data_IF_694268237108
#
_entry.id   IF_694268237108
#
_cell.length_a   1.000
_cell.length_b   1.000
_cell.length_c   1.000
_cell.angle_alpha   90.00
_cell.angle_beta   90.00
_cell.angle_gamma   90.00
#
_symmetry.space_group_name_H-M   'P 1'
#
loop_
_entity.id
_entity.type
_entity.pdbx_description
1 polymer ?
#
# COMPACT_ATOMS: atom_id res chain seq x y z
N UNK A 1 -27.74 7.41 9.97
CA UNK A 1 -27.43 8.49 10.93
C UNK A 1 -26.50 8.80 12.26
N UNK A 2 -25.11 8.52 11.93
CA UNK A 2 -24.91 8.99 13.82
C UNK A 2 -24.61 10.47 14.13
N UNK A 3 -25.41 10.72 15.71
CA UNK A 3 -25.18 11.70 15.75
C UNK A 3 -24.18 12.65 16.57
N UNK A 4 -23.76 13.57 16.26
CA UNK A 4 -22.56 14.20 17.27
C UNK A 4 -22.79 15.03 18.60
N UNK A 5 -24.15 14.90 18.33
CA UNK A 5 -24.83 15.61 19.35
C UNK A 5 -24.90 15.14 20.73
N UNK A 6 -25.25 13.24 20.38
CA UNK A 6 -25.76 12.66 21.91
C UNK A 6 -24.20 12.15 22.36
N UNK A 7 -23.12 12.47 22.34
CA UNK A 7 -21.81 12.69 22.79
C UNK A 7 -21.65 11.17 23.55
N UNK A 8 -22.31 9.73 22.53
CA UNK A 8 -22.63 9.10 22.89
C UNK A 8 -20.97 8.18 21.61
N UNK A 9 -19.93 8.05 22.30
CA UNK A 9 -18.63 7.33 21.55
C UNK A 9 -19.34 5.67 21.19
N UNK A 10 -20.14 5.26 20.51
CA UNK A 10 -20.15 3.52 19.61
C UNK A 10 -18.83 3.23 19.40
N UNK A 11 -18.01 2.88 20.41
CA UNK A 11 -17.29 1.62 19.73
C UNK A 11 -17.79 0.76 18.48
N UNK A 12 -17.62 1.27 17.26
CA UNK A 12 -17.85 0.00 16.02
C UNK A 12 -16.83 -0.60 16.27
N UNK A 13 -16.92 -1.89 16.30
CA UNK A 13 -15.94 -3.17 16.03
C UNK A 13 -16.04 -2.95 14.30
N UNK A 14 -14.58 -2.33 13.90
CA UNK A 14 -14.16 -2.48 12.58
C UNK A 14 -14.31 -4.31 11.79
N UNK A 15 -14.96 -4.53 11.50
CA UNK A 15 -14.85 -5.83 10.57
C UNK A 15 -13.69 -6.04 9.78
N UNK A 16 -13.23 -6.61 10.04
CA UNK A 16 -11.55 -6.79 9.07
C UNK A 16 -12.34 -7.08 7.46
N UNK A 17 -11.32 -6.80 6.78
CA UNK A 17 -11.38 -7.18 5.43
C UNK A 17 -10.97 -9.02 5.59
N UNK A 18 -11.42 -9.91 4.78
CA UNK A 18 -10.93 -11.55 4.41
C UNK A 18 -9.22 -11.47 4.49
N UNK A 19 -8.84 -10.48 3.82
CA UNK A 19 -7.33 -10.85 3.76
C UNK A 19 -6.32 -10.22 4.90
N UNK A 20 -7.01 -9.28 5.98
CA UNK A 20 -6.64 -9.42 7.23
C UNK A 20 -6.62 -10.58 8.58
N UNK A 21 -5.73 -10.98 8.63
CA UNK A 21 -5.58 -12.39 9.40
C UNK A 21 -5.42 -11.81 10.89
N UNK A 22 -4.91 -10.64 11.19
CA UNK A 22 -4.33 -10.19 12.73
C UNK A 22 -4.66 -8.46 12.64
N UNK A 23 -5.48 -7.95 13.47
CA UNK A 23 -5.23 -6.35 13.67
C UNK A 23 -4.20 -5.70 14.10
N UNK A 24 -4.12 -4.33 13.15
CA UNK A 24 -3.23 -3.48 13.37
C UNK A 24 -2.17 -3.79 15.17
N UNK A 25 -3.52 -3.57 15.72
CA UNK A 25 -2.48 -3.71 17.41
C UNK A 25 -2.03 -4.93 17.44
N UNK A 26 -2.10 -6.08 17.16
CA UNK A 26 -1.31 -7.41 17.31
C UNK A 26 -0.23 -7.48 16.25
N UNK A 27 -0.41 -6.72 15.54
CA UNK A 27 1.35 -6.51 14.83
C UNK A 27 2.18 -6.70 15.64
N UNK A 28 3.30 -7.81 15.37
CA UNK A 28 4.60 -7.41 15.86
C UNK A 28 5.23 -6.22 15.36
N UNK A 29 6.27 -5.37 16.23
CA UNK A 29 7.29 -4.41 16.00
C UNK A 29 7.73 -4.72 14.14
N UNK A 30 8.20 -6.16 14.06
CA UNK A 30 8.91 -6.83 13.38
C UNK A 30 8.35 -6.95 11.71
N UNK A 31 7.20 -7.22 11.67
CA UNK A 31 5.94 -7.40 10.71
C UNK A 31 5.50 -5.50 10.63
N UNK A 32 5.75 -4.58 11.41
CA UNK A 32 5.36 -3.25 11.25
C UNK A 32 6.61 -3.02 10.20
N UNK A 33 7.80 -2.74 10.58
CA UNK A 33 8.84 -2.25 10.48
C UNK A 33 9.21 -3.20 8.73
N UNK A 34 8.76 -4.18 8.60
CA UNK A 34 8.51 -5.08 6.84
C UNK A 34 7.88 -4.40 6.04
N UNK A 35 6.50 -4.16 6.65
CA UNK A 35 5.29 -3.20 6.32
C UNK A 35 6.37 -1.65 5.53
N UNK A 36 6.37 -1.11 6.32
CA UNK A 36 6.51 0.46 6.09
C UNK A 36 8.21 0.22 5.17
N UNK A 37 8.86 -0.66 5.66
CA UNK A 37 10.28 -0.94 4.33
C UNK A 37 9.62 -1.26 2.90
N UNK A 38 7.90 -1.93 2.75
CA UNK A 38 8.17 -1.90 1.83
C UNK A 38 7.36 -1.19 1.20
N UNK A 39 6.48 -0.50 1.92
CA UNK A 39 5.85 0.77 1.42
C UNK A 39 6.63 1.86 0.85
N UNK A 40 8.21 2.25 1.99
CA UNK A 40 9.10 3.50 0.96
C UNK A 40 9.90 2.85 0.08
N UNK A 41 9.93 1.25 -0.16
CA UNK A 41 10.09 1.04 -2.00
C UNK A 41 9.65 1.28 -3.06
N UNK A 42 8.42 1.58 -2.61
CA UNK A 42 7.10 2.29 -3.55
C UNK A 42 6.58 3.37 -3.64
N UNK A 43 6.32 4.30 -2.60
CA UNK A 43 5.64 5.56 -2.16
C UNK A 43 5.94 6.24 -3.30
N UNK A 44 6.94 6.76 -3.70
CA UNK A 44 7.30 7.81 -4.90
C UNK A 44 6.81 7.49 -5.99
N UNK A 45 6.66 6.26 -6.46
CA UNK A 45 5.95 6.11 -7.21
C UNK A 45 4.24 5.77 -7.58
N UNK A 46 3.58 5.71 -6.65
CA UNK A 46 2.23 5.36 -6.13
C UNK A 46 1.22 6.90 -6.32
N UNK A 47 2.05 7.77 -5.78
CA UNK A 47 2.05 9.42 -6.00
C UNK A 47 2.17 10.16 -7.56
N UNK A 48 3.03 9.24 -8.30
CA UNK A 48 3.65 10.40 -9.87
C UNK A 48 2.47 9.29 -10.51
N UNK A 49 2.06 10.89 -11.08
CA UNK A 49 1.32 10.72 -12.27
C UNK A 49 1.55 10.31 -13.37
N UNK A 50 2.91 10.45 -13.82
CA UNK A 50 3.42 10.22 -15.03
C UNK A 50 3.75 8.58 -14.80
N UNK A 51 4.22 8.25 -13.92
CA UNK A 51 4.57 7.13 -13.77
C UNK A 51 3.23 6.12 -13.75
N UNK A 52 2.17 6.56 -12.96
CA UNK A 52 0.58 6.06 -13.17
C UNK A 52 0.06 5.63 -14.31
N UNK A 53 0.39 6.75 -15.37
CA UNK A 53 -0.12 6.81 -16.64
C UNK A 53 0.72 6.01 -17.46
N UNK A 54 1.99 5.98 -17.46
CA UNK A 54 3.14 5.10 -18.72
C UNK A 54 2.70 3.71 -18.26
N UNK A 55 2.58 3.04 -16.84
CA UNK A 55 2.73 2.15 -16.25
C UNK A 55 1.21 1.01 -16.58
N UNK A 56 0.13 2.16 -16.48
CA UNK A 56 -0.93 1.19 -16.77
C UNK A 56 -1.71 1.14 -18.38
N UNK A 57 -0.77 2.40 -19.27
CA UNK A 57 -0.75 1.74 -20.55
C UNK A 57 0.13 0.67 -21.15
N UNK A 58 1.16 1.00 -20.35
CA UNK A 58 2.47 -0.22 -21.20
C UNK A 58 2.79 -1.51 -20.59
N UNK A 59 2.59 -2.34 -21.33
CA UNK A 59 3.18 -4.11 -20.57
C UNK A 59 4.62 -3.74 -19.85
N UNK A 60 5.37 -3.19 -20.04
CA UNK A 60 6.73 -2.90 -20.46
C UNK A 60 6.92 -1.21 -19.96
N UNK A 61 6.55 -0.94 -18.61
CA UNK A 61 7.35 0.38 -18.62
C UNK A 61 8.58 0.59 -18.41
N UNK A 62 8.89 1.66 -19.39
CA UNK A 62 10.75 1.94 -19.36
C UNK A 62 11.01 2.92 -17.69
N UNK A 63 9.40 3.59 -17.10
CA UNK A 63 10.06 4.27 -16.34
C UNK A 63 10.57 3.26 -14.83
N UNK A 64 9.49 2.34 -14.53
CA UNK A 64 9.80 1.71 -14.04
C UNK A 64 10.89 0.80 -14.04
N UNK A 65 11.55 0.40 -15.76
CA UNK A 65 12.77 0.10 -15.55
C UNK A 65 13.78 1.00 -15.01
N UNK A 66 13.95 1.95 -15.12
CA UNK A 66 14.91 3.15 -14.34
C UNK A 66 14.29 3.32 -13.46
N UNK A 67 13.53 2.95 -12.62
CA UNK A 67 13.18 3.56 -11.08
C UNK A 67 14.28 2.42 -10.55
N UNK A 68 13.71 0.90 -11.18
CA UNK A 68 14.19 -0.14 -10.56
C UNK A 68 15.56 -0.87 -10.48
N UNK A 69 16.34 0.01 -11.44
CA UNK A 69 18.20 0.50 -11.98
C UNK A 69 18.34 1.34 -10.79
N UNK A 70 18.18 2.49 -10.39
CA UNK A 70 17.86 3.29 -9.41
C UNK A 70 17.85 2.86 -7.81
N UNK A 71 17.11 2.04 -7.73
CA UNK A 71 17.08 1.59 -6.57
C UNK A 71 17.67 0.44 -6.36
N UNK A 72 18.69 -0.26 -7.26
CA UNK A 72 18.76 -1.54 -7.35
C UNK A 72 17.97 -2.66 -6.37
N UNK A 73 16.52 -2.53 -7.10
CA UNK A 73 15.38 -3.46 -6.96
C UNK A 73 15.62 -4.04 -7.92
N UNK A 74 14.93 -5.67 -7.77
CA UNK A 74 14.07 -6.22 -9.08
C UNK A 74 13.44 -5.64 -9.67
N UNK A 75 12.35 -5.21 -10.65
CA UNK A 75 11.26 -4.60 -11.13
C UNK A 75 10.06 -6.22 -10.80
N UNK A 76 10.42 -7.38 -10.63
CA UNK A 76 9.64 -8.26 -10.16
C UNK A 76 9.04 -7.64 -8.71
N UNK A 77 10.15 -7.49 -7.59
CA UNK A 77 9.40 -7.31 -6.42
C UNK A 77 8.83 -5.73 -6.41
N UNK A 78 9.16 -4.74 -6.89
CA UNK A 78 8.50 -3.12 -6.90
C UNK A 78 6.57 -4.16 -7.73
N UNK A 79 6.62 -4.60 -9.03
CA UNK A 79 5.16 -4.72 -9.30
C UNK A 79 4.77 -5.69 -8.35
N UNK A 80 5.21 -5.83 -7.98
CA UNK A 80 4.57 -7.32 -6.83
C UNK A 80 3.50 -6.46 -5.80
N UNK A 81 4.93 -5.28 -5.17
CA UNK A 81 4.60 -4.38 -4.12
C UNK A 81 3.24 -3.66 -4.61
N UNK A 82 3.87 -2.74 -5.90
CA UNK A 82 2.33 -2.00 -6.60
C UNK A 82 0.87 -2.86 -6.33
N UNK A 83 0.90 -4.21 -7.06
CA UNK A 83 0.15 -4.92 -6.94
C UNK A 83 -0.56 -5.22 -5.52
N UNK A 84 -0.03 -5.11 -4.23
CA UNK A 84 -0.17 -5.92 -3.17
C UNK A 84 -0.91 -4.61 -2.90
N UNK A 85 -0.63 -3.22 -2.74
CA UNK A 85 -0.50 -1.94 -2.42
C UNK A 85 -2.10 -1.17 -3.10
N UNK A 86 -2.61 -1.23 -4.36
CA UNK A 86 -3.63 -1.12 -4.71
C UNK A 86 -4.74 -1.91 -4.73
N UNK A 87 -4.59 -3.10 -4.43
CA UNK A 87 -5.46 -4.43 -4.07
C UNK A 87 -5.88 -4.13 -2.77
N UNK A 88 -4.82 -3.98 -1.85
CA UNK A 88 -4.99 -4.21 -0.12
C UNK A 88 -4.60 -2.76 0.71
N UNK A 89 -3.86 -1.96 0.13
CA UNK A 89 -3.27 -0.83 1.02
C UNK A 89 -3.74 0.52 0.61
N UNK A 90 -5.23 0.61 0.16
CA UNK A 90 -5.85 1.81 0.08
C UNK A 90 -6.87 2.47 1.02
N UNK A 91 -7.12 1.25 1.89
CA UNK A 91 -8.22 1.30 3.23
C UNK A 91 -7.79 2.38 4.32
#
# INVERSE_FOLDING_TARGET
KYYIESNSITCKDYIYPSYMLVDEKELTDKDRGRRDENYNIIKDLVDDRMFLFDYALHKKSHLLMDYSRNKKISQYTIRTLLALYWRHGQD
#
